data_IF_140791420055
#
_entry.id   IF_140791420055
#
_cell.length_a   1.000
_cell.length_b   1.000
_cell.length_c   1.000
_cell.angle_alpha   90.00
_cell.angle_beta   90.00
_cell.angle_gamma   90.00
#
_symmetry.space_group_name_H-M   'P 1'
#
loop_
_entity.id
_entity.type
_entity.pdbx_description
1 polymer ?
#
# COMPACT_ATOMS: atom_id res chain seq x y z
N UNK A 1 -14.28 -22.19 -22.21
CA UNK A 1 -13.48 -20.96 -22.12
C UNK A 1 -15.01 -20.18 -20.62
N UNK A 2 -13.83 -20.88 -19.32
CA UNK A 2 -14.39 -20.30 -18.01
C UNK A 2 -13.48 -19.03 -17.33
N UNK A 3 -14.26 -18.03 -17.84
CA UNK A 3 -13.84 -16.85 -17.20
C UNK A 3 -14.02 -16.64 -15.73
N UNK A 4 -12.82 -17.27 -14.86
CA UNK A 4 -13.03 -17.27 -13.70
C UNK A 4 -13.09 -15.44 -13.20
N UNK A 5 -14.16 -15.19 -12.53
CA UNK A 5 -14.54 -14.50 -12.12
C UNK A 5 -13.66 -13.98 -11.07
N UNK A 6 -12.23 -13.31 -10.90
CA UNK A 6 -11.37 -12.75 -9.76
C UNK A 6 -12.29 -11.59 -9.47
N UNK A 7 -12.26 -11.74 -8.04
CA UNK A 7 -13.19 -11.15 -7.40
C UNK A 7 -11.72 -10.17 -6.92
N UNK A 8 -11.63 -9.56 -7.55
CA UNK A 8 -11.09 -7.72 -7.18
C UNK A 8 -11.15 -7.70 -5.83
N UNK A 9 -10.88 -8.07 -4.81
CA UNK A 9 -11.15 -8.09 -3.50
C UNK A 9 -9.93 -6.98 -2.87
N UNK A 10 -10.14 -5.62 -3.36
CA UNK A 10 -9.17 -4.26 -2.60
C UNK A 10 -9.29 -5.03 -1.39
N UNK A 11 -8.26 -5.24 -0.83
CA UNK A 11 -8.27 -4.76 0.59
C UNK A 11 -7.15 -3.29 1.16
N UNK A 12 -7.74 -2.75 2.67
CA UNK A 12 -6.87 -1.91 3.01
C UNK A 12 -5.56 -2.21 3.18
N UNK A 13 -4.86 -1.34 2.94
CA UNK A 13 -3.35 -1.55 3.44
C UNK A 13 -2.88 -0.24 3.76
N UNK A 14 -2.05 -0.82 5.05
CA UNK A 14 -1.82 0.54 6.15
C UNK A 14 -0.03 0.71 5.75
N UNK A 15 0.02 1.91 5.28
CA UNK A 15 1.52 2.28 5.16
C UNK A 15 2.27 3.20 5.83
N UNK A 16 3.25 2.91 6.79
CA UNK A 16 3.92 3.93 7.42
C UNK A 16 5.21 3.75 6.64
N UNK A 17 5.55 5.19 7.36
CA UNK A 17 7.26 6.09 6.48
C UNK A 17 7.64 7.02 7.24
N UNK A 18 8.77 7.50 7.26
CA UNK A 18 9.49 8.35 8.04
C UNK A 18 9.31 9.32 7.35
N UNK A 19 8.60 10.72 8.19
CA UNK A 19 8.51 12.19 7.38
C UNK A 19 8.60 12.93 8.12
N UNK A 20 9.69 13.81 8.34
CA UNK A 20 9.71 14.76 9.25
C UNK A 20 10.29 14.89 10.50
N UNK A 21 10.99 13.83 10.71
CA UNK A 21 11.16 13.40 11.89
C UNK A 21 10.12 12.52 12.88
N UNK A 22 8.91 12.06 12.05
CA UNK A 22 7.80 11.36 12.36
C UNK A 22 7.71 10.10 11.84
N UNK A 23 6.71 9.42 12.35
CA UNK A 23 6.22 7.89 11.86
C UNK A 23 4.92 8.50 10.90
N UNK A 24 4.75 8.66 9.98
CA UNK A 24 3.45 8.80 9.18
C UNK A 24 2.76 7.31 9.15
N UNK A 25 1.46 7.89 9.14
CA UNK A 25 0.63 6.60 8.68
C UNK A 25 -0.31 6.88 7.53
N UNK A 26 -0.73 5.93 6.68
CA UNK A 26 -1.71 6.35 6.06
C UNK A 26 -2.86 4.90 5.30
N UNK A 27 -3.48 4.61 5.49
CA UNK A 27 -4.61 3.51 4.79
C UNK A 27 -5.04 3.72 3.21
N UNK A 28 -4.44 2.85 2.27
CA UNK A 28 -4.74 2.55 1.17
C UNK A 28 -5.53 1.19 0.47
N UNK A 29 -6.94 1.82 -0.67
CA UNK A 29 -6.99 0.39 -0.81
C UNK A 29 -6.65 0.02 -1.90
N UNK A 30 -5.93 -1.23 -2.10
CA UNK A 30 -5.16 -1.83 -2.91
C UNK A 30 -5.05 -3.65 -2.88
N UNK A 31 -5.40 -4.13 -4.26
CA UNK A 31 -5.49 -5.35 -4.21
C UNK A 31 -4.30 -6.20 -3.90
N UNK A 32 -2.98 -5.83 -4.23
CA UNK A 32 -1.91 -6.64 -2.84
C UNK A 32 -0.86 -5.21 -2.51
N UNK A 33 -0.20 -5.92 -2.05
CA UNK A 33 1.09 -5.10 -1.39
C UNK A 33 1.97 -4.87 -2.40
N UNK A 34 2.14 -4.76 -3.34
CA UNK A 34 2.65 -4.39 -4.42
C UNK A 34 2.06 -2.99 -5.17
N UNK A 35 0.92 -3.05 -5.34
CA UNK A 35 0.17 -2.00 -5.60
C UNK A 35 -0.20 -0.77 -4.61
N UNK A 36 0.07 -1.46 -3.07
CA UNK A 36 0.18 0.00 -2.39
C UNK A 36 1.43 0.51 -1.93
N UNK A 37 2.53 -0.43 -2.23
CA UNK A 37 4.02 -0.17 -2.64
C UNK A 37 4.30 1.09 -3.53
N UNK A 38 3.55 0.54 -4.93
CA UNK A 38 3.51 1.63 -6.27
C UNK A 38 2.57 3.24 -5.49
N UNK A 39 1.59 2.74 -5.06
CA UNK A 39 0.61 4.01 -4.47
C UNK A 39 1.61 5.28 -4.04
N UNK A 40 2.64 4.75 -2.88
CA UNK A 40 3.37 5.27 -2.59
C UNK A 40 4.39 6.03 -2.67
N UNK A 41 5.33 5.47 -3.68
CA UNK A 41 6.47 6.20 -4.89
C UNK A 41 5.33 7.01 -5.65
N UNK A 42 4.56 6.68 -5.97
CA UNK A 42 3.58 7.41 -7.06
C UNK A 42 3.33 8.93 -6.25
N UNK A 43 3.19 9.02 -4.93
CA UNK A 43 2.91 9.82 -4.25
C UNK A 43 4.64 10.78 -4.04
N UNK A 44 5.32 10.67 -4.65
CA UNK A 44 6.73 11.26 -4.80
C UNK A 44 7.89 10.50 -3.50
N UNK A 45 7.15 9.59 -2.85
CA UNK A 45 7.70 8.94 -1.77
C UNK A 45 8.57 8.16 -2.16
N UNK A 46 9.98 7.98 -1.05
CA UNK A 46 11.15 7.25 -1.80
C UNK A 46 11.08 5.76 -0.69
N UNK A 47 11.80 4.45 -1.09
CA UNK A 47 11.86 3.66 -0.25
C UNK A 47 12.78 3.66 0.84
N UNK A 48 13.28 4.53 1.38
CA UNK A 48 14.27 5.01 2.01
C UNK A 48 13.85 5.38 3.48
N UNK A 49 12.32 6.06 3.30
CA UNK A 49 11.67 6.22 4.04
C UNK A 49 10.68 5.70 4.59
N UNK A 50 10.60 4.16 3.59
CA UNK A 50 9.48 3.51 3.91
C UNK A 50 10.16 2.73 4.78
N UNK A 51 8.60 2.17 6.64
CA UNK A 51 8.91 1.71 7.07
C UNK A 51 8.42 0.29 7.70
N UNK A 52 6.99 0.46 6.65
CA UNK A 52 6.12 -0.94 6.84
C UNK A 52 5.07 -0.56 5.43
N UNK A 53 4.62 -1.90 5.24
CA UNK A 53 3.05 -1.49 4.18
C UNK A 53 2.15 -2.89 4.44
N UNK A 54 1.41 -3.40 5.36
CA UNK A 54 0.97 -4.39 5.83
C UNK A 54 -0.62 -4.15 5.51
N UNK A 55 -1.17 -5.58 5.12
CA UNK A 55 -3.11 -5.29 5.13
C UNK A 55 -3.67 -4.75 6.31
N UNK A 56 -4.37 -3.63 6.02
CA UNK A 56 -5.29 -3.54 7.90
C UNK A 56 -6.30 -4.53 7.78
N UNK A 57 -5.64 -5.76 8.18
CA UNK A 57 -6.66 -6.90 9.05
C UNK A 57 -5.86 -8.03 8.59
#
# INVERSE_FOLDING_TARGET
MATATQANISAEYEIRYFEQGQIIVIKVLANNKQEAHQYYLDSGKTNNNLYSIRPDK
#
